data_IF_797218524397
#
_entry.id   IF_797218524397
#
_cell.length_a   1.000
_cell.length_b   1.000
_cell.length_c   1.000
_cell.angle_alpha   90.00
_cell.angle_beta   90.00
_cell.angle_gamma   90.00
#
_symmetry.space_group_name_H-M   'P 1'
#
loop_
_entity.id
_entity.type
_entity.pdbx_description
1 polymer ?
#
# COMPACT_ATOMS: atom_id res chain seq x y z
N UNK A 1 -29.01 44.84 17.04
CA UNK A 1 -27.67 43.99 17.51
C UNK A 1 -27.49 43.21 16.07
N UNK A 2 -26.51 44.08 15.45
CA UNK A 2 -26.05 43.78 14.07
C UNK A 2 -24.91 42.58 13.98
N UNK A 3 -24.13 41.74 13.54
CA UNK A 3 -23.72 40.56 13.17
C UNK A 3 -22.04 41.61 12.57
N UNK A 4 -21.06 41.25 13.29
CA UNK A 4 -19.82 41.31 12.64
C UNK A 4 -19.47 40.07 11.73
N UNK A 5 -19.20 40.24 10.89
CA UNK A 5 -18.74 39.50 9.61
C UNK A 5 -17.61 40.30 9.55
N UNK A 6 -16.79 39.45 10.17
CA UNK A 6 -15.08 39.56 9.60
C UNK A 6 -15.01 39.16 8.20
N UNK A 7 -14.19 40.39 7.68
CA UNK A 7 -14.12 39.89 6.03
C UNK A 7 -12.66 39.72 6.34
N UNK A 8 -12.99 38.92 5.25
CA UNK A 8 -11.03 37.73 5.18
C UNK A 8 -10.23 38.69 4.77
N UNK A 9 -10.31 39.95 3.99
CA UNK A 9 -9.60 40.91 3.77
C UNK A 9 -9.04 41.47 4.89
N UNK A 10 -9.53 41.62 5.87
CA UNK A 10 -8.50 42.09 7.18
C UNK A 10 -7.52 41.01 7.93
N UNK A 11 -8.17 40.14 7.57
CA UNK A 11 -7.01 38.68 8.00
C UNK A 11 -5.58 38.82 6.92
N UNK A 12 -5.96 39.15 5.61
CA UNK A 12 -5.37 39.30 4.71
C UNK A 12 -4.28 40.81 4.84
N UNK A 13 -4.52 41.51 5.80
CA UNK A 13 -3.90 42.78 5.84
C UNK A 13 -2.71 42.69 6.61
N UNK A 14 -3.28 41.41 7.87
CA UNK A 14 -2.15 40.95 8.91
C UNK A 14 -1.08 40.39 8.66
N UNK A 15 -1.28 39.79 7.12
CA UNK A 15 -0.13 38.47 6.96
C UNK A 15 0.52 39.20 6.01
N UNK A 16 1.48 40.35 6.26
CA UNK A 16 2.35 41.25 5.12
C UNK A 16 3.46 39.87 4.95
N UNK A 17 3.47 39.50 4.28
CA UNK A 17 4.11 38.25 3.18
C UNK A 17 6.04 39.24 3.45
N UNK A 18 7.23 38.96 3.97
CA UNK A 18 8.28 39.49 4.10
C UNK A 18 8.60 39.22 2.09
N UNK A 19 9.44 40.32 1.67
CA UNK A 19 10.10 40.41 0.00
C UNK A 19 11.11 39.08 0.42
N UNK A 20 11.25 38.41 -0.80
CA UNK A 20 12.61 37.73 -0.71
C UNK A 20 13.99 38.42 -0.30
N UNK A 21 14.29 39.94 -0.21
CA UNK A 21 15.56 40.46 -0.08
C UNK A 21 15.66 40.04 1.59
N UNK A 22 14.64 40.37 1.86
CA UNK A 22 13.86 40.95 3.68
C UNK A 22 14.68 39.38 4.53
N UNK A 23 14.42 38.39 3.80
CA UNK A 23 14.24 37.36 4.41
C UNK A 23 16.00 36.58 3.89
N UNK A 24 16.62 36.96 2.56
CA UNK A 24 17.75 36.95 2.43
C UNK A 24 18.68 37.78 3.43
N UNK A 25 18.31 38.54 3.81
CA UNK A 25 19.37 39.64 4.78
C UNK A 25 19.14 39.52 5.81
N UNK A 26 18.09 38.90 6.89
CA UNK A 26 17.70 37.77 7.90
C UNK A 26 18.55 36.87 8.05
N UNK A 27 18.51 35.47 6.92
CA UNK A 27 19.66 34.93 7.12
C UNK A 27 20.90 35.14 6.91
N UNK A 28 21.20 35.97 6.57
CA UNK A 28 22.66 36.31 6.67
C UNK A 28 23.05 37.10 8.11
N UNK A 29 22.28 37.58 8.51
CA UNK A 29 22.13 38.12 10.29
C UNK A 29 22.50 36.93 11.01
N UNK A 30 21.95 35.44 10.85
CA UNK A 30 21.90 34.80 11.50
C UNK A 30 23.60 33.94 12.39
N UNK A 31 23.92 33.50 13.22
CA UNK A 31 25.29 32.89 13.65
C UNK A 31 25.15 31.95 13.25
N UNK A 32 26.19 31.62 12.65
CA UNK A 32 26.75 29.91 11.77
C UNK A 32 26.19 29.00 12.34
N UNK A 33 26.21 28.74 13.76
CA UNK A 33 25.36 27.78 14.31
C UNK A 33 23.96 27.57 14.29
N UNK A 34 23.37 28.52 13.80
CA UNK A 34 22.23 28.56 14.00
C UNK A 34 21.45 27.85 12.16
N UNK A 35 22.34 28.88 11.16
CA UNK A 35 22.02 28.44 9.72
C UNK A 35 22.40 26.93 9.85
N UNK A 36 23.74 26.32 10.57
CA UNK A 36 24.13 24.56 10.54
C UNK A 36 22.88 24.33 11.06
N UNK A 37 22.30 24.77 12.26
CA UNK A 37 21.32 23.49 12.79
C UNK A 37 19.99 23.73 11.82
N UNK A 38 19.40 24.63 10.99
CA UNK A 38 18.36 25.09 9.95
C UNK A 38 18.94 23.60 8.82
N UNK A 39 20.07 23.69 8.44
CA UNK A 39 20.37 22.60 7.14
C UNK A 39 20.45 21.38 7.58
N UNK A 40 20.85 21.24 9.02
CA UNK A 40 20.83 19.56 9.58
C UNK A 40 19.06 19.06 9.78
N UNK A 41 18.32 20.02 10.07
CA UNK A 41 16.79 19.80 10.00
C UNK A 41 16.05 19.96 9.12
N UNK A 42 16.87 20.59 7.83
CA UNK A 42 16.16 20.61 6.63
C UNK A 42 16.38 18.94 6.12
N UNK A 43 17.68 18.80 6.25
CA UNK A 43 18.40 17.59 5.39
C UNK A 43 17.72 16.16 6.39
N UNK A 44 17.56 16.23 7.51
CA UNK A 44 16.56 15.36 8.13
C UNK A 44 15.19 15.32 7.76
N UNK A 45 14.84 16.28 7.79
CA UNK A 45 13.24 15.95 7.21
C UNK A 45 12.59 15.67 6.03
N UNK A 46 13.76 16.09 5.05
CA UNK A 46 13.70 15.91 3.44
C UNK A 46 14.41 14.43 3.42
N UNK A 47 15.21 13.48 4.30
CA UNK A 47 15.56 12.42 4.23
C UNK A 47 14.48 11.25 4.68
N UNK A 48 13.70 12.10 5.89
CA UNK A 48 12.22 11.02 6.31
C UNK A 48 11.19 11.29 5.79
N UNK A 49 11.01 12.64 4.22
CA UNK A 49 9.98 12.64 3.83
C UNK A 49 10.12 12.26 2.09
N UNK A 50 11.69 11.52 2.02
CA UNK A 50 12.01 10.73 0.85
C UNK A 50 11.65 9.54 1.48
N UNK A 51 11.97 9.02 2.73
CA UNK A 51 11.82 7.34 2.82
C UNK A 51 10.60 6.91 3.77
N UNK A 52 9.46 7.81 3.82
CA UNK A 52 8.69 7.74 4.62
C UNK A 52 7.79 6.83 3.38
N UNK A 53 7.07 5.22 4.40
CA UNK A 53 6.47 4.34 3.23
C UNK A 53 5.59 5.38 2.68
N UNK A 54 5.07 5.05 1.16
CA UNK A 54 3.71 5.69 1.12
C UNK A 54 2.85 4.45 1.03
N UNK A 55 1.56 5.15 1.65
CA UNK A 55 0.08 4.48 1.44
C UNK A 55 -0.40 4.09 0.01
N UNK A 56 -0.27 3.13 0.44
CA UNK A 56 -1.13 2.47 -1.32
C UNK A 56 -2.29 3.19 -1.22
N UNK A 57 -2.46 3.79 -2.54
CA UNK A 57 -3.71 4.12 -2.73
C UNK A 57 -4.63 2.89 -3.45
N UNK A 58 -5.69 3.03 -2.52
CA UNK A 58 -6.70 1.85 -3.48
C UNK A 58 -6.87 2.09 -4.73
N UNK A 59 -7.37 0.96 -5.37
CA UNK A 59 -6.88 0.69 -7.06
C UNK A 59 -8.68 1.28 -7.82
N UNK A 60 -9.92 1.05 -6.39
CA UNK A 60 -11.04 1.62 -6.44
C UNK A 60 -11.31 2.38 -5.40
N UNK A 61 -12.39 2.90 -5.42
CA UNK A 61 -13.01 3.50 -4.20
C UNK A 61 -13.55 2.68 -3.12
N UNK A 62 -13.28 2.61 -2.26
CA UNK A 62 -13.81 1.92 -1.25
C UNK A 62 -15.14 2.26 -0.67
N UNK A 63 -15.95 3.02 -1.10
CA UNK A 63 -17.48 3.43 -0.92
C UNK A 63 -18.36 3.11 -2.42
N UNK A 64 -17.74 2.69 -3.47
CA UNK A 64 -17.97 2.05 -4.54
C UNK A 64 -16.78 0.72 -5.13
N UNK A 65 -17.38 -0.12 -4.56
CA UNK A 65 -16.37 -1.31 -4.81
C UNK A 65 -17.37 -2.41 -6.23
N UNK A 66 -18.01 -1.67 -6.42
CA UNK A 66 -19.27 -3.00 -7.59
C UNK A 66 -20.25 -1.90 -7.95
N UNK A 67 -20.09 -2.15 -9.54
CA UNK A 67 -21.33 -1.11 -10.64
C UNK A 67 -22.04 -2.25 -10.86
N UNK A 68 -23.46 -1.72 -10.37
CA UNK A 68 -24.99 -2.28 -11.48
C UNK A 68 -24.19 -2.63 -12.70
N UNK A 69 -25.03 -3.39 -13.27
CA UNK A 69 -24.93 -3.92 -14.59
C UNK A 69 -26.53 -3.97 -15.07
N UNK A 70 -26.61 -2.69 -16.63
CA UNK A 70 -27.71 -2.63 -16.85
C UNK A 70 -28.10 -4.14 -17.67
N UNK A 71 -29.32 -4.32 -17.15
CA UNK A 71 -30.32 -5.36 -17.03
C UNK A 71 -30.06 -6.41 -16.79
N UNK A 72 -29.27 -6.43 -15.62
CA UNK A 72 -29.31 -7.56 -14.73
C UNK A 72 -30.06 -7.57 -13.87
N UNK A 73 -30.82 -8.85 -13.28
CA UNK A 73 -31.70 -8.47 -12.10
C UNK A 73 -30.82 -8.53 -11.18
N UNK A 74 -30.32 -7.19 -10.16
CA UNK A 74 -28.97 -7.27 -9.25
C UNK A 74 -28.01 -8.39 -9.19
N UNK A 75 -27.48 -8.03 -10.79
CA UNK A 75 -26.13 -8.43 -10.92
C UNK A 75 -25.38 -6.99 -10.90
N UNK A 76 -24.11 -6.84 -10.34
CA UNK A 76 -22.78 -6.43 -10.19
C UNK A 76 -21.38 -7.03 -10.54
N UNK A 77 -20.84 -5.95 -11.22
CA UNK A 77 -19.69 -6.07 -12.01
C UNK A 77 -18.47 -5.25 -11.10
N UNK A 78 -17.35 -5.75 -10.80
CA UNK A 78 -16.20 -5.07 -10.29
C UNK A 78 -15.88 -3.51 -10.50
N UNK A 79 -15.90 -2.61 -10.22
CA UNK A 79 -15.70 -1.25 -10.64
C UNK A 79 -13.93 -1.16 -11.09
N UNK A 80 -13.38 -2.11 -11.21
CA UNK A 80 -12.37 -2.17 -12.11
C UNK A 80 -12.43 -2.82 -13.00
N UNK A 81 -13.47 -3.00 -13.62
CA UNK A 81 -13.87 -3.98 -15.07
C UNK A 81 -14.11 -2.49 -15.62
N UNK A 82 -13.74 -2.18 -17.50
CA UNK A 82 -13.92 -1.25 -17.69
C UNK A 82 -15.62 -1.99 -19.10
N UNK A 83 -15.79 -3.07 -18.68
CA UNK A 83 -17.04 -3.76 -19.49
C UNK A 83 -17.57 -4.36 -18.75
N UNK A 84 -18.74 -5.22 -19.24
CA UNK A 84 -19.40 -5.51 -18.72
C UNK A 84 -19.06 -7.45 -19.12
N UNK A 85 -18.20 -7.63 -19.47
CA UNK A 85 -17.62 -9.17 -19.55
C UNK A 85 -16.79 -9.74 -18.63
N UNK A 86 -17.25 -10.44 -18.53
CA UNK A 86 -16.17 -11.64 -17.24
C UNK A 86 -14.91 -11.56 -17.56
N UNK A 87 -14.37 -11.36 -16.45
CA UNK A 87 -13.10 -11.32 -16.57
C UNK A 87 -12.21 -12.69 -16.36
N UNK A 88 -11.75 -13.28 -17.10
CA UNK A 88 -11.32 -15.09 -16.86
C UNK A 88 -10.13 -14.72 -16.69
N UNK A 89 -9.26 -14.60 -17.09
CA UNK A 89 -8.01 -13.71 -17.05
C UNK A 89 -7.62 -12.48 -16.76
N UNK A 90 -6.83 -12.21 -15.75
CA UNK A 90 -6.26 -10.96 -15.18
C UNK A 90 -4.66 -10.80 -15.64
N UNK A 91 -4.09 -12.03 -16.06
CA UNK A 91 -2.82 -11.80 -17.22
C UNK A 91 -3.34 -13.23 -18.14
N UNK A 92 -2.90 -12.69 -19.46
CA UNK A 92 -3.16 -13.27 -20.35
C UNK A 92 -2.16 -14.61 -20.10
N UNK A 93 -1.03 -14.78 -19.17
CA UNK A 93 0.72 -15.75 -19.54
C UNK A 93 -0.33 -16.54 -17.81
N UNK A 94 -1.13 -16.03 -17.14
CA UNK A 94 -1.32 -17.13 -16.00
C UNK A 94 -2.74 -17.72 -15.95
N UNK A 95 -2.20 -19.03 -15.64
CA UNK A 95 -3.21 -20.20 -15.47
C UNK A 95 -3.69 -20.68 -14.52
N UNK A 96 -2.71 -20.68 -13.40
CA UNK A 96 -2.21 -20.99 -11.81
C UNK A 96 -2.56 -20.17 -10.43
N UNK A 97 -2.67 -20.74 -9.66
CA UNK A 97 -2.34 -19.61 -8.37
C UNK A 97 -0.50 -19.58 -8.31
N UNK A 98 0.06 -20.54 -8.49
CA UNK A 98 1.48 -20.72 -8.69
C UNK A 98 2.00 -20.16 -9.57
N UNK A 99 1.15 -20.02 -10.80
CA UNK A 99 1.69 -18.80 -11.64
C UNK A 99 1.59 -17.21 -11.59
N UNK A 100 0.36 -16.72 -10.93
CA UNK A 100 0.20 -15.85 -10.18
C UNK A 100 1.42 -15.20 -9.45
N UNK A 101 2.01 -16.27 -8.39
CA UNK A 101 2.95 -16.36 -7.39
C UNK A 101 4.22 -16.53 -8.01
N UNK A 102 4.73 -17.13 -8.64
CA UNK A 102 5.55 -16.82 -9.47
C UNK A 102 6.02 -15.09 -10.32
N UNK A 103 5.04 -15.25 -10.97
CA UNK A 103 5.07 -14.21 -11.67
C UNK A 103 5.01 -12.52 -10.68
N UNK A 104 4.30 -12.50 -9.40
CA UNK A 104 4.59 -11.64 -8.35
C UNK A 104 5.50 -11.39 -7.94
N UNK A 105 6.92 -12.86 -7.69
CA UNK A 105 7.82 -12.56 -7.38
C UNK A 105 9.46 -12.03 -8.62
N UNK A 106 9.24 -11.84 -9.54
CA UNK A 106 9.12 -11.64 -10.83
C UNK A 106 9.31 -10.24 -10.89
N UNK A 107 8.14 -9.90 -11.13
CA UNK A 107 7.75 -8.74 -11.09
C UNK A 107 7.97 -7.55 -9.82
N UNK A 108 8.09 -8.07 -9.01
CA UNK A 108 8.64 -7.62 -7.36
C UNK A 108 9.87 -7.41 -7.48
N UNK A 109 11.09 -8.24 -7.95
CA UNK A 109 12.22 -8.38 -7.62
C UNK A 109 12.64 -8.83 -6.55
N UNK A 110 11.98 -10.01 -6.15
CA UNK A 110 11.80 -10.37 -4.82
C UNK A 110 11.06 -9.32 -3.55
N UNK A 111 10.15 -8.56 -4.01
CA UNK A 111 9.69 -7.61 -2.87
C UNK A 111 9.58 -8.14 -1.79
N UNK A 112 8.28 -7.39 -1.19
CA UNK A 112 7.41 -8.38 0.18
C UNK A 112 6.34 -8.69 -0.23
N UNK A 113 5.90 -9.89 0.42
CA UNK A 113 4.82 -10.86 -0.12
C UNK A 113 3.86 -10.99 0.63
N UNK A 114 4.31 -11.66 2.01
CA UNK A 114 3.60 -11.67 2.76
C UNK A 114 3.22 -10.30 4.23
N UNK A 115 2.62 -9.93 4.83
CA UNK A 115 2.59 -9.09 6.05
C UNK A 115 1.91 -9.71 7.41
N UNK A 116 2.63 -9.77 8.61
CA UNK A 116 2.57 -9.90 9.57
C UNK A 116 2.28 -8.67 10.62
N UNK A 117 1.63 -8.71 11.18
CA UNK A 117 1.35 -7.11 12.45
C UNK A 117 0.92 -8.03 13.39
N UNK A 118 1.67 -8.16 14.36
CA UNK A 118 1.76 -7.76 16.17
C UNK A 118 0.88 -7.01 16.66
N UNK A 119 -0.06 -6.82 17.93
CA UNK A 119 -0.60 -5.61 18.10
C UNK A 119 -0.08 -4.25 18.09
N UNK A 120 -0.19 -3.15 18.05
CA UNK A 120 0.55 -2.06 18.25
C UNK A 120 1.64 -2.23 17.69
N UNK A 121 1.95 -3.32 16.56
CA UNK A 121 3.57 -3.00 15.86
C UNK A 121 3.10 -2.53 14.47
N UNK A 122 4.36 -2.11 13.38
CA UNK A 122 4.27 -1.91 12.47
C UNK A 122 4.32 -3.37 11.52
N UNK A 123 3.92 -3.41 10.45
CA UNK A 123 3.80 -4.90 9.70
C UNK A 123 5.37 -5.21 9.50
N UNK A 124 5.45 -6.49 9.82
CA UNK A 124 6.65 -7.52 9.40
C UNK A 124 6.25 -8.06 7.90
N UNK A 125 7.06 -7.97 6.95
CA UNK A 125 6.72 -8.13 5.66
C UNK A 125 7.73 -9.46 5.89
N UNK A 126 7.32 -10.51 4.54
CA UNK A 126 8.49 -11.67 4.31
C UNK A 126 8.18 -11.89 2.97
N UNK A 127 9.24 -12.01 2.05
CA UNK A 127 9.91 -11.43 0.83
C UNK A 127 8.80 -12.99 0.08
N UNK A 128 9.15 -12.56 -1.02
CA UNK A 128 8.47 -13.46 -2.08
C UNK A 128 9.73 -14.83 -2.17
N UNK A 129 10.36 -14.97 -2.11
CA UNK A 129 11.29 -15.84 -2.05
C UNK A 129 11.30 -17.03 -0.93
N UNK A 130 11.47 -16.32 0.45
CA UNK A 130 11.53 -16.65 1.79
C UNK A 130 9.39 -17.63 2.02
N UNK A 131 8.59 -17.28 1.23
CA UNK A 131 7.71 -17.55 1.28
C UNK A 131 7.44 -18.74 0.44
N UNK A 132 8.48 -18.75 -0.80
CA UNK A 132 8.26 -19.69 -1.90
C UNK A 132 9.42 -21.04 -1.22
N UNK A 133 10.11 -20.97 -0.27
CA UNK A 133 11.06 -21.67 0.21
C UNK A 133 10.28 -22.27 1.80
N UNK A 134 9.16 -21.57 2.02
CA UNK A 134 8.34 -22.34 3.14
C UNK A 134 7.30 -23.26 2.49
N UNK A 135 6.68 -22.90 1.41
CA UNK A 135 5.67 -23.43 0.78
C UNK A 135 6.93 -24.78 -0.05
N UNK A 136 7.52 -24.82 -0.42
CA UNK A 136 8.58 -26.02 -1.02
C UNK A 136 8.80 -26.62 0.28
N UNK A 137 9.33 -26.46 1.66
CA UNK A 137 9.35 -26.87 2.52
C UNK A 137 7.90 -27.92 2.93
N UNK A 138 6.81 -27.28 3.09
CA UNK A 138 5.95 -27.47 3.18
C UNK A 138 4.83 -28.90 2.20
N UNK A 139 5.01 -28.47 1.04
CA UNK A 139 5.21 -29.14 -0.23
C UNK A 139 5.81 -30.78 -0.02
N UNK A 140 6.94 -30.26 0.28
CA UNK A 140 7.94 -31.66 -0.14
C UNK A 140 7.47 -32.63 1.17
N UNK A 141 7.36 -31.94 2.72
CA UNK A 141 7.05 -32.84 3.78
C UNK A 141 5.59 -33.50 3.33
N UNK A 142 4.35 -32.86 2.75
CA UNK A 142 3.13 -33.53 2.26
C UNK A 142 3.68 -35.17 1.10
N UNK A 143 4.66 -34.46 0.23
CA UNK A 143 5.04 -35.70 -0.36
C UNK A 143 5.61 -36.94 0.27
N UNK A 144 6.16 -36.74 0.99
CA UNK A 144 7.09 -37.71 2.12
C UNK A 144 6.25 -38.24 2.92
N UNK A 145 5.09 -37.16 3.52
CA UNK A 145 3.86 -38.50 4.44
C UNK A 145 2.83 -39.21 3.34
N UNK A 146 3.32 -39.07 1.78
CA UNK A 146 2.47 -40.22 0.85
C UNK A 146 1.20 -39.18 0.50
N UNK A 147 1.09 -38.35 0.30
CA UNK A 147 0.59 -37.46 -0.43
C UNK A 147 0.79 -37.09 -1.97
N UNK A 148 0.04 -37.66 -2.96
CA UNK A 148 0.10 -37.49 -4.03
C UNK A 148 -0.34 -36.23 -5.10
N UNK A 149 0.62 -35.18 -5.65
CA UNK A 149 0.07 -34.19 -6.06
C UNK A 149 -1.17 -34.64 -7.52
N UNK A 150 -2.18 -34.74 -7.02
CA UNK A 150 -3.58 -35.10 -7.96
C UNK A 150 -4.96 -33.98 -7.54
N UNK A 151 -5.50 -33.95 -8.59
CA UNK A 151 -6.60 -33.00 -8.44
C UNK A 151 -7.32 -33.48 -7.48
N UNK A 152 -7.38 -34.66 -7.55
CA UNK A 152 -8.61 -35.48 -6.49
C UNK A 152 -8.36 -35.44 -5.59
N UNK A 153 -7.08 -35.25 -4.94
CA UNK A 153 -6.53 -35.04 -3.37
C UNK A 153 -6.75 -33.94 -2.84
N UNK A 154 -7.73 -33.83 -1.80
CA UNK A 154 -8.05 -32.50 -1.08
C UNK A 154 -7.06 -32.24 0.56
N UNK A 155 -7.10 -31.71 0.52
CA UNK A 155 -5.85 -31.24 2.36
C UNK A 155 -6.74 -30.15 2.96
N UNK A 156 -7.15 -30.52 4.25
CA UNK A 156 -7.94 -29.85 4.80
C UNK A 156 -7.14 -29.10 5.82
N UNK A 157 -6.93 -27.67 5.22
CA UNK A 157 -6.05 -26.61 6.59
C UNK A 157 -7.16 -25.98 7.30
N UNK A 158 -6.73 -26.20 8.61
CA UNK A 158 -7.09 -25.61 9.67
C UNK A 158 -6.02 -24.52 10.40
N UNK A 159 -7.04 -23.66 10.32
CA UNK A 159 -6.11 -22.37 11.22
C UNK A 159 -6.73 -21.80 11.95
N UNK A 160 -6.58 -20.88 12.58
CA UNK A 160 -7.14 -19.72 13.50
C UNK A 160 -6.56 -18.78 12.43
N UNK A 161 -7.25 -17.35 12.83
CA UNK A 161 -6.28 -16.08 11.76
C UNK A 161 -5.03 -15.60 12.50
N UNK A 162 -4.26 -16.16 12.18
CA UNK A 162 -2.74 -15.77 12.91
C UNK A 162 -2.20 -15.40 11.57
N UNK A 163 -1.09 -14.83 11.29
CA UNK A 163 0.06 -14.61 10.37
C UNK A 163 -0.32 -15.53 9.24
N UNK A 164 -0.35 -16.78 9.52
CA UNK A 164 -0.16 -18.05 8.66
C UNK A 164 -1.64 -18.35 7.81
N UNK A 165 -2.63 -16.84 7.54
CA UNK A 165 -3.71 -17.52 7.37
C UNK A 165 -4.09 -16.12 6.32
N UNK A 166 -4.24 -16.05 5.19
CA UNK A 166 -4.14 -14.77 4.67
C UNK A 166 -5.61 -14.28 4.95
N UNK A 167 -5.48 -13.05 4.97
CA UNK A 167 -7.01 -12.09 4.37
C UNK A 167 -6.50 -11.00 3.53
N UNK A 168 -6.55 -11.65 2.82
CA UNK A 168 -6.88 -10.71 0.81
C UNK A 168 -7.53 -9.62 1.51
N UNK A 169 -7.45 -8.58 1.78
CA UNK A 169 -8.17 -7.30 1.58
C UNK A 169 -8.57 -6.04 0.23
#
# INVERSE_FOLDING_TARGET
>A
MQPITMQAHELFRHLRMPELDDVRQYVRTLPTNTLMGFGAFAALTTYWYATRPKALKPPCDLAMQSVEIEGGEYARRSALLDNDEPLVYYYDDVRTAYDIFQRGMHVSNNGPCLGVRKPNQPYEWISYKEVAEKAECVGSALLNRGFKPSPDQFIGLFSQNRPEVIKDH
#
